data_IF_366548757440
#
_entry.id   IF_366548757440
#
_cell.length_a   1.000
_cell.length_b   1.000
_cell.length_c   1.000
_cell.angle_alpha   90.00
_cell.angle_beta   90.00
_cell.angle_gamma   90.00
#
_symmetry.space_group_name_H-M   'P 1'
#
loop_
_entity.id
_entity.type
_entity.pdbx_description
1 polymer ?
#
# COMPACT_ATOMS: atom_id res chain seq x y z
N UNK A 1 -19.62 4.29 22.35
CA UNK A 1 -18.22 3.63 21.56
C UNK A 1 -19.36 3.28 19.80
N UNK A 2 -19.35 4.40 19.05
CA UNK A 2 -19.72 4.13 17.83
C UNK A 2 -19.83 2.54 17.35
N UNK A 3 -20.72 1.76 17.05
CA UNK A 3 -20.95 0.14 15.68
C UNK A 3 -19.74 0.37 15.09
N UNK A 4 -19.04 -1.05 14.59
CA UNK A 4 -18.30 -0.90 14.01
C UNK A 4 -18.87 -1.08 12.38
N UNK A 5 -18.47 -0.29 11.54
CA UNK A 5 -18.98 -0.72 10.47
C UNK A 5 -17.71 -1.18 9.23
N UNK A 6 -18.31 -2.40 8.36
CA UNK A 6 -17.49 -2.38 7.38
C UNK A 6 -17.07 -1.44 6.06
N UNK A 7 -15.74 -1.26 5.84
CA UNK A 7 -15.30 -0.49 4.88
C UNK A 7 -15.36 -1.32 3.44
N UNK A 8 -16.03 -0.46 2.23
CA UNK A 8 -15.84 -0.84 1.27
C UNK A 8 -13.90 -0.81 0.44
N UNK A 9 -13.63 -2.00 0.52
CA UNK A 9 -12.29 -2.49 -0.37
C UNK A 9 -12.26 -3.04 -1.67
N UNK A 10 -11.44 -2.23 -2.55
CA UNK A 10 -11.31 -2.30 -3.73
C UNK A 10 -10.14 -2.49 -4.43
N UNK A 11 -10.32 -3.23 -5.69
CA UNK A 11 -9.33 -3.33 -6.93
C UNK A 11 -9.49 -1.69 -7.54
N UNK A 12 -9.14 -0.87 -8.17
CA UNK A 12 -9.50 0.66 -8.52
C UNK A 12 -8.95 0.47 -9.63
N UNK A 13 -7.11 0.01 -10.19
CA UNK A 13 -6.65 -0.11 -11.74
C UNK A 13 -5.44 -0.81 -12.00
N UNK A 14 -5.23 -0.94 -12.93
CA UNK A 14 -3.80 -1.42 -13.37
C UNK A 14 -2.59 0.22 -13.67
N UNK A 15 -2.07 0.48 -12.71
CA UNK A 15 -1.11 1.64 -13.15
C UNK A 15 0.14 0.82 -14.03
N UNK A 16 0.52 2.01 -15.00
CA UNK A 16 2.07 1.79 -15.33
C UNK A 16 2.51 2.93 -15.30
N UNK A 17 3.66 2.86 -14.79
CA UNK A 17 4.59 4.17 -14.56
C UNK A 17 5.85 3.76 -15.10
N UNK A 18 6.39 4.20 -16.13
CA UNK A 18 7.66 3.58 -16.97
C UNK A 18 7.47 2.32 -17.32
N UNK A 19 8.37 1.61 -16.92
CA UNK A 19 8.28 -0.14 -16.85
C UNK A 19 7.45 -0.67 -15.73
N UNK A 20 7.36 0.37 -14.50
CA UNK A 20 6.84 -0.21 -13.78
C UNK A 20 5.25 -0.61 -13.81
N UNK A 21 4.49 -2.06 -13.47
CA UNK A 21 3.13 -2.29 -13.35
C UNK A 21 2.60 -2.62 -11.92
N UNK A 22 1.76 -1.75 -11.61
CA UNK A 22 1.42 -1.44 -10.05
C UNK A 22 -0.27 -1.75 -9.67
N UNK A 23 -0.77 -2.78 -9.02
CA UNK A 23 -2.08 -2.93 -9.04
C UNK A 23 -2.42 -1.91 -8.00
N UNK A 24 -3.28 -1.09 -8.63
CA UNK A 24 -4.23 -0.18 -7.31
C UNK A 24 -4.92 0.03 -6.38
N UNK A 25 -5.22 -0.16 -5.05
CA UNK A 25 -6.28 -0.76 -4.12
C UNK A 25 -6.49 0.34 -3.15
N UNK A 26 -7.64 0.07 -3.15
CA UNK A 26 -8.04 1.18 -1.86
C UNK A 26 -9.24 1.11 -1.25
N UNK A 27 -9.41 1.36 0.36
CA UNK A 27 -10.24 1.36 1.32
C UNK A 27 -10.76 2.33 1.41
N UNK A 28 -12.22 2.67 1.31
CA UNK A 28 -12.56 3.66 1.27
C UNK A 28 -13.69 4.26 3.02
N UNK A 29 -13.23 5.62 3.53
CA UNK A 29 -13.79 5.62 4.93
C UNK A 29 -15.41 6.26 4.73
N UNK A 30 -16.15 6.74 3.51
CA UNK A 30 -17.73 6.57 3.30
C UNK A 30 -17.78 6.42 1.94
N UNK A 31 -18.87 5.72 1.99
CA UNK A 31 -19.33 5.23 0.57
C UNK A 31 -18.50 4.14 0.13
N UNK A 32 -18.47 4.22 -1.40
CA UNK A 32 -18.07 2.59 -2.26
C UNK A 32 -16.71 2.94 -2.73
N UNK A 33 -16.33 4.26 -2.69
CA UNK A 33 -14.66 4.76 -3.40
C UNK A 33 -13.82 5.80 -2.80
N UNK A 34 -12.97 5.57 -2.64
CA UNK A 34 -12.13 6.32 -1.65
C UNK A 34 -12.23 7.91 -2.80
N UNK A 35 -11.95 9.21 -1.64
CA UNK A 35 -11.86 9.98 -2.22
C UNK A 35 -10.83 10.32 -3.37
N UNK A 36 -11.09 10.84 -4.70
CA UNK A 36 -10.47 11.09 -6.02
C UNK A 36 -8.79 11.39 -5.67
N UNK A 37 -8.83 12.70 -4.96
CA UNK A 37 -7.27 13.48 -4.39
C UNK A 37 -6.41 12.60 -3.99
N UNK A 38 -6.92 11.80 -3.17
CA UNK A 38 -5.90 10.24 -2.30
C UNK A 38 -5.61 9.96 -3.74
N UNK A 39 -6.26 8.90 -4.88
CA UNK A 39 -6.08 8.34 -5.53
C UNK A 39 -5.07 8.92 -6.45
N UNK A 40 -5.20 10.10 -6.76
CA UNK A 40 -4.55 11.23 -7.51
C UNK A 40 -2.96 11.02 -6.81
N UNK A 41 -3.21 11.54 -5.76
CA UNK A 41 -2.10 11.96 -4.73
C UNK A 41 -1.13 10.31 -4.47
N UNK A 42 -2.09 9.36 -4.76
CA UNK A 42 -1.43 7.78 -4.25
C UNK A 42 -0.58 7.87 -5.55
N UNK A 43 -1.15 7.96 -6.96
CA UNK A 43 -0.24 8.20 -8.56
C UNK A 43 0.81 8.56 -8.53
N UNK A 44 0.76 9.68 -7.72
CA UNK A 44 1.99 11.01 -8.08
C UNK A 44 3.00 10.59 -7.01
N UNK A 45 2.59 9.94 -5.70
CA UNK A 45 4.08 9.34 -5.07
C UNK A 45 4.18 8.32 -5.49
N UNK A 46 3.83 7.60 -6.36
CA UNK A 46 4.30 5.97 -6.74
C UNK A 46 5.11 6.74 -7.94
N UNK A 47 4.80 7.29 -8.36
CA UNK A 47 5.82 7.90 -9.87
C UNK A 47 7.10 8.44 -9.30
N UNK A 48 6.96 9.33 -8.11
CA UNK A 48 7.93 9.74 -7.59
C UNK A 48 9.07 8.57 -6.71
N UNK A 49 8.30 7.94 -6.08
CA UNK A 49 9.32 6.48 -5.78
C UNK A 49 9.54 5.48 -6.18
N UNK A 50 9.04 4.86 -7.48
CA UNK A 50 9.46 3.78 -8.09
C UNK A 50 10.85 4.52 -9.10
N UNK A 51 10.78 5.85 -9.43
CA UNK A 51 11.84 6.19 -10.16
C UNK A 51 13.32 6.33 -9.43
N UNK A 52 13.12 5.89 -8.02
CA UNK A 52 13.99 5.53 -7.11
C UNK A 52 14.74 4.66 -7.18
N UNK A 53 13.91 3.34 -7.86
CA UNK A 53 14.66 2.44 -7.85
C UNK A 53 14.43 1.72 -9.20
N UNK A 54 14.50 2.61 -10.30
CA UNK A 54 15.27 1.68 -11.55
C UNK A 54 16.75 1.77 -11.70
N UNK A 55 17.72 0.27 -11.89
CA UNK A 55 16.77 -0.72 -12.28
C UNK A 55 16.20 -1.77 -11.00
N UNK A 56 15.64 -2.35 -11.62
CA UNK A 56 14.91 -3.59 -11.21
C UNK A 56 14.40 -4.57 -11.42
N UNK A 57 14.23 -5.83 -11.56
CA UNK A 57 14.47 -7.10 -12.24
C UNK A 57 13.03 -7.57 -12.07
N UNK A 58 11.87 -7.04 -11.80
CA UNK A 58 10.66 -7.37 -11.57
C UNK A 58 9.68 -6.20 -12.17
N UNK A 59 10.13 -4.73 -11.33
CA UNK A 59 9.18 -3.88 -12.03
C UNK A 59 7.42 -4.14 -11.72
N UNK A 60 7.54 -4.62 -10.59
CA UNK A 60 6.28 -5.26 -10.48
C UNK A 60 5.56 -4.92 -8.84
N UNK A 61 4.49 -4.44 -8.33
CA UNK A 61 4.12 -4.24 -7.11
C UNK A 61 2.35 -3.96 -6.90
N UNK A 62 2.10 -3.23 -6.07
CA UNK A 62 0.92 -2.44 -6.13
C UNK A 62 1.01 -1.43 -5.10
N UNK A 63 -0.04 -0.41 -4.86
CA UNK A 63 -0.45 0.89 -4.24
C UNK A 63 -1.38 0.64 -3.86
N UNK A 64 -1.64 0.80 -2.40
CA UNK A 64 -2.69 0.33 -1.56
C UNK A 64 -2.96 2.18 -0.84
N UNK A 65 -4.15 2.45 -1.08
CA UNK A 65 -4.89 3.61 -0.51
C UNK A 65 -5.65 3.51 0.31
N UNK A 66 -5.34 3.86 1.89
CA UNK A 66 -6.08 3.96 2.76
C UNK A 66 -6.97 5.59 3.16
N UNK A 67 -8.23 5.64 2.87
CA UNK A 67 -9.34 6.65 3.44
C UNK A 67 -9.71 6.30 4.85
N UNK A 68 -9.24 6.94 5.55
CA UNK A 68 -9.45 6.98 6.89
C UNK A 68 -10.25 8.58 7.04
N UNK A 69 -11.09 9.03 8.16
CA UNK A 69 -11.77 9.69 8.56
C UNK A 69 -11.33 11.12 8.91
N UNK A 70 -9.95 10.72 9.93
CA UNK A 70 -8.81 11.92 10.29
C UNK A 70 -7.18 11.63 9.79
N UNK A 71 -6.98 10.75 9.03
CA UNK A 71 -5.94 10.22 8.45
C UNK A 71 -5.66 9.59 7.17
N UNK A 72 -4.85 9.86 5.90
CA UNK A 72 -5.16 9.30 5.19
C UNK A 72 -3.58 8.30 5.32
N UNK A 73 -3.71 6.92 4.64
CA UNK A 73 -2.23 6.50 4.42
C UNK A 73 -2.28 6.09 3.21
N UNK A 74 -1.26 5.87 2.07
CA UNK A 74 -1.03 5.64 1.20
C UNK A 74 0.48 4.64 1.01
N UNK A 75 0.76 3.21 0.81
CA UNK A 75 1.74 2.69 0.82
C UNK A 75 1.81 2.14 -0.76
N UNK A 76 3.10 2.41 -0.95
CA UNK A 76 3.87 1.69 -2.35
C UNK A 76 4.59 0.51 -2.25
N UNK A 77 4.34 -0.66 -2.29
CA UNK A 77 4.98 -1.67 -2.21
C UNK A 77 5.08 -2.66 -3.67
N UNK A 78 6.71 -3.14 -3.82
CA UNK A 78 6.99 -3.81 -4.88
C UNK A 78 8.36 -4.26 -4.73
N UNK A 79 8.55 -5.31 -5.74
CA UNK A 79 9.05 -6.78 -5.70
C UNK A 79 10.74 -5.89 -5.95
N UNK A 80 12.11 -6.58 -5.33
CA UNK A 80 13.53 -5.97 -5.72
C UNK A 80 14.00 -7.29 -5.19
N UNK A 81 15.84 -7.18 -5.06
CA UNK A 81 16.07 -7.77 -4.52
C UNK A 81 15.85 -9.95 -4.74
N UNK A 82 15.66 -10.07 -5.57
CA UNK A 82 14.37 -11.48 -5.72
C UNK A 82 13.15 -11.68 -5.41
N UNK A 83 13.29 -11.47 -3.92
CA UNK A 83 12.10 -11.76 -3.02
C UNK A 83 12.05 -10.83 -1.70
N UNK A 84 12.38 -9.67 -2.32
CA UNK A 84 12.40 -8.57 -1.43
C UNK A 84 11.05 -7.60 -1.60
N UNK A 85 10.16 -7.52 -0.69
CA UNK A 85 9.53 -6.42 -0.80
C UNK A 85 9.51 -4.90 0.01
N UNK A 86 9.93 -4.08 -0.78
CA UNK A 86 9.85 -2.92 -0.52
C UNK A 86 8.73 -2.26 -0.30
N UNK A 87 8.35 -2.06 1.15
CA UNK A 87 7.20 -1.17 1.59
C UNK A 87 7.40 0.44 1.84
N UNK A 88 6.50 0.85 1.11
CA UNK A 88 6.63 2.66 1.36
C UNK A 88 5.61 3.15 1.76
N UNK A 89 5.81 3.74 3.18
CA UNK A 89 4.62 4.18 3.82
C UNK A 89 4.47 6.00 3.79
N UNK A 90 3.28 6.82 3.42
CA UNK A 90 2.73 7.93 3.50
C UNK A 90 1.86 7.61 4.50
N UNK A 91 1.87 9.42 5.09
CA UNK A 91 1.06 9.43 6.06
C UNK A 91 0.52 10.64 5.89
N UNK A 92 -0.86 11.11 5.96
CA UNK A 92 -1.46 12.95 5.96
C UNK A 92 -2.50 12.31 7.19
N UNK A 93 -2.39 13.84 7.47
CA UNK A 93 -3.45 13.40 8.78
C UNK A 93 -4.26 15.16 8.70
N UNK A 94 -5.29 15.55 9.47
CA UNK A 94 -6.43 16.82 9.28
C UNK A 94 -6.72 16.79 8.37
N UNK A 95 -7.20 17.90 7.81
CA UNK A 95 -7.47 18.43 6.49
C UNK A 95 -6.75 18.78 5.39
N UNK A 96 -5.64 18.55 5.66
CA UNK A 96 -4.41 18.87 4.64
C UNK A 96 -3.91 17.39 4.07
N UNK A 97 -4.86 16.91 3.29
CA UNK A 97 -5.03 15.51 2.72
C UNK A 97 -3.98 15.70 1.47
N UNK A 98 -3.19 16.65 1.35
CA UNK A 98 -2.62 16.85 0.34
C UNK A 98 -0.82 17.11 0.54
N UNK A 99 -0.34 16.82 1.74
CA UNK A 99 0.92 16.75 1.97
C UNK A 99 0.64 15.27 2.77
N UNK A 100 1.55 14.38 1.79
CA UNK A 100 2.18 13.25 2.39
C UNK A 100 3.64 13.05 3.23
N UNK A 101 3.97 12.87 4.20
CA UNK A 101 5.34 12.51 4.22
C UNK A 101 5.48 11.39 4.69
N UNK A 102 6.90 10.89 4.08
CA UNK A 102 7.89 9.62 4.42
C UNK A 102 7.51 9.42 5.96
N UNK A 103 7.04 8.47 6.47
CA UNK A 103 7.19 8.09 7.59
C UNK A 103 8.99 7.49 7.89
N UNK A 104 9.19 7.95 8.70
CA UNK A 104 10.59 8.12 9.03
C UNK A 104 10.61 6.42 8.96
N UNK A 105 11.97 5.91 8.28
CA UNK A 105 12.26 4.45 8.15
C UNK A 105 13.30 4.12 9.57
N UNK A 106 12.93 3.43 10.19
CA UNK A 106 13.96 2.54 10.91
C UNK A 106 15.56 2.36 10.51
N UNK A 107 16.42 2.27 10.47
CA UNK A 107 17.57 2.23 9.67
C UNK A 107 17.86 0.84 9.06
N UNK A 108 16.78 -0.21 9.24
CA UNK A 108 16.78 -1.07 8.45
C UNK A 108 15.42 -0.92 7.43
N UNK A 109 15.36 -1.11 6.36
CA UNK A 109 14.01 -1.13 5.74
C UNK A 109 12.97 -2.42 6.21
N UNK A 110 11.69 -2.47 6.67
CA UNK A 110 11.03 -3.41 7.16
C UNK A 110 10.85 -3.92 5.81
N UNK A 111 11.55 -4.74 5.12
CA UNK A 111 11.76 -6.22 4.30
C UNK A 111 10.84 -6.79 5.22
N UNK A 112 9.35 -6.96 4.82
CA UNK A 112 8.54 -7.91 5.00
C UNK A 112 8.49 -8.89 4.37
N UNK A 113 9.67 -9.83 4.08
CA UNK A 113 9.66 -10.76 3.76
C UNK A 113 8.35 -11.68 3.89
N UNK A 114 8.13 -11.69 2.71
CA UNK A 114 6.55 -12.72 2.36
C UNK A 114 7.03 -14.07 2.18
N UNK A 115 6.99 -14.91 3.49
CA UNK A 115 7.39 -16.25 3.58
C UNK A 115 6.27 -17.05 2.75
N UNK A 116 6.85 -17.56 1.74
CA UNK A 116 5.79 -18.58 1.02
C UNK A 116 4.68 -19.53 2.33
N UNK A 117 3.79 -19.06 2.23
CA UNK A 117 2.60 -20.39 3.00
C UNK A 117 2.77 -21.94 2.23
N UNK A 118 3.38 -22.63 1.96
CA UNK A 118 3.64 -23.62 1.23
C UNK A 118 2.57 -24.55 1.52
N UNK A 119 1.39 -24.39 0.61
CA UNK A 119 -0.01 -25.32 1.08
C UNK A 119 -0.24 -26.89 1.29
N UNK A 120 0.92 -27.17 2.02
CA UNK A 120 0.83 -28.39 2.39
C UNK A 120 1.14 -28.74 3.88
N UNK A 121 0.16 -28.12 4.78
CA UNK A 121 0.35 -28.83 6.18
C UNK A 121 -0.99 -27.85 7.21
N UNK A 122 -2.02 -28.04 6.40
CA UNK A 122 -3.02 -27.58 7.27
C UNK A 122 -3.84 -28.18 8.62
N UNK A 123 -3.00 -27.97 9.61
CA UNK A 123 -3.74 -28.68 11.01
C UNK A 123 -4.52 -27.75 11.45
N UNK A 124 -5.92 -27.60 11.43
CA UNK A 124 -6.18 -26.66 12.17
C UNK A 124 -6.46 -26.29 13.02
N UNK A 125 -5.92 -25.32 13.56
CA UNK A 125 -5.80 -25.02 15.18
C UNK A 125 -4.93 -24.13 15.28
N UNK A 126 -4.65 -22.62 16.03
CA UNK A 126 -3.81 -22.00 16.23
C UNK A 126 -4.27 -20.63 15.43
N UNK A 127 -5.32 -19.76 16.22
CA UNK A 127 -5.02 -18.36 15.89
C UNK A 127 -4.12 -17.55 16.13
N UNK A 128 -3.47 -16.67 15.59
CA UNK A 128 -2.76 -15.87 15.68
C UNK A 128 -2.84 -14.58 14.81
N UNK A 129 -3.58 -13.45 15.47
CA UNK A 129 -3.47 -12.08 14.63
C UNK A 129 -2.44 -11.33 15.44
N UNK A 130 -1.70 -10.43 14.83
CA UNK A 130 -0.79 -9.36 15.50
C UNK A 130 -0.05 -8.74 14.18
#
# INVERSE_FOLDING_TARGET
>A
MEPYKPRAFRFIELCRFGKWQMKLYAIACLGEFPRTELLAAAKKIAAIELVKFEPNDFYLGFIGVHDGRNAAFIFVDFWGNENELFHRVFLSRGDKFLIFLPRAIRPRPSACGIWRCNHWSAQPGSNMCC
#
